data_IF_880789585383
#
_entry.id   IF_880789585383
#
_cell.length_a   1.000
_cell.length_b   1.000
_cell.length_c   1.000
_cell.angle_alpha   90.00
_cell.angle_beta   90.00
_cell.angle_gamma   90.00
#
_symmetry.space_group_name_H-M   'P 1'
#
loop_
_entity.id
_entity.type
_entity.pdbx_description
1 polymer ?
#
# COMPACT_ATOMS: atom_id res chain seq x y z
N UNK A 1 -13.00 -15.15 -17.25
CA UNK A 1 -12.50 -13.91 -17.84
C UNK A 1 -13.54 -12.92 -17.60
N UNK A 2 -14.52 -12.71 -17.96
CA UNK A 2 -15.76 -11.85 -17.33
C UNK A 2 -15.81 -11.30 -16.42
N UNK A 3 -16.19 -12.81 -15.01
CA UNK A 3 -16.48 -12.77 -13.65
C UNK A 3 -15.45 -11.56 -12.97
N UNK A 4 -13.89 -11.85 -13.58
CA UNK A 4 -13.32 -11.11 -12.36
C UNK A 4 -13.36 -9.30 -12.86
N UNK A 5 -13.71 -8.98 -14.13
CA UNK A 5 -13.47 -7.80 -14.49
C UNK A 5 -15.12 -6.53 -14.09
N UNK A 6 -16.25 -7.53 -13.59
CA UNK A 6 -17.16 -7.56 -13.21
C UNK A 6 -17.00 -7.49 -11.27
N UNK A 7 -16.51 -8.23 -11.08
CA UNK A 7 -16.23 -8.46 -9.62
C UNK A 7 -15.42 -7.52 -8.93
N UNK A 8 -14.70 -6.78 -9.87
CA UNK A 8 -13.66 -5.68 -9.74
C UNK A 8 -14.29 -4.56 -10.20
N UNK A 9 -15.30 -4.21 -10.30
CA UNK A 9 -16.31 -2.89 -10.92
C UNK A 9 -17.44 -3.06 -9.43
N UNK A 10 -17.69 -4.06 -8.77
CA UNK A 10 -18.73 -4.12 -8.06
C UNK A 10 -17.95 -4.00 -6.79
N UNK A 11 -16.77 -4.66 -6.16
CA UNK A 11 -16.08 -4.75 -5.45
C UNK A 11 -16.07 -3.72 -4.41
N UNK A 12 -15.59 -2.22 -4.71
CA UNK A 12 -16.18 -0.81 -4.43
C UNK A 12 -16.99 -0.56 -3.47
N UNK A 13 -18.27 -1.33 -3.87
CA UNK A 13 -19.68 -1.43 -3.13
C UNK A 13 -19.79 -1.88 -2.25
N UNK A 14 -18.92 -3.19 -2.44
CA UNK A 14 -19.18 -4.59 -1.95
C UNK A 14 -18.93 -4.74 -0.24
N UNK A 15 -19.88 -4.86 0.35
CA UNK A 15 -20.28 -4.69 2.09
C UNK A 15 -20.11 -6.46 2.05
N UNK A 16 -18.86 -6.98 2.87
CA UNK A 16 -19.34 -9.01 2.90
C UNK A 16 -20.04 -8.86 4.45
N UNK A 17 -20.55 -8.34 5.01
CA UNK A 17 -21.02 -8.82 6.19
C UNK A 17 -22.53 -8.81 6.40
N UNK A 18 -23.11 -8.70 5.39
CA UNK A 18 -24.74 -8.53 4.98
C UNK A 18 -24.59 -10.28 4.27
N UNK A 19 -23.96 -10.54 3.56
CA UNK A 19 -23.70 -12.18 2.77
C UNK A 19 -23.64 -13.11 3.84
N UNK A 20 -24.15 -14.41 3.09
CA UNK A 20 -24.36 -15.70 3.81
C UNK A 20 -22.42 -16.22 3.82
N UNK A 21 -21.89 -16.98 4.88
CA UNK A 21 -21.00 -17.52 4.45
C UNK A 21 -20.51 -18.42 3.96
N UNK A 22 -21.85 -19.30 3.27
CA UNK A 22 -22.04 -20.06 1.70
C UNK A 22 -21.18 -19.62 0.89
N UNK A 23 -21.38 -17.54 0.42
CA UNK A 23 -21.37 -16.78 -0.58
C UNK A 23 -19.45 -16.51 -0.21
N UNK A 24 -19.44 -15.81 0.81
CA UNK A 24 -18.68 -14.87 1.39
C UNK A 24 -16.70 -15.78 0.86
N UNK A 25 -17.01 -17.20 1.76
CA UNK A 25 -16.06 -18.06 2.40
C UNK A 25 -15.68 -18.27 0.24
N UNK A 26 -15.96 -18.77 -0.39
CA UNK A 26 -16.12 -19.28 -1.50
C UNK A 26 -15.14 -18.31 -2.82
N UNK A 27 -15.57 -17.07 -2.52
CA UNK A 27 -15.49 -16.26 -3.04
C UNK A 27 -13.76 -15.13 -2.54
N UNK A 28 -14.09 -15.07 -1.34
CA UNK A 28 -12.40 -14.85 -0.68
C UNK A 28 -11.42 -15.75 -0.54
N UNK A 29 -12.15 -17.13 -0.71
CA UNK A 29 -10.87 -18.62 -0.96
C UNK A 29 -10.41 -18.06 -2.25
N UNK A 30 -11.16 -18.49 -2.91
CA UNK A 30 -11.11 -18.38 -4.57
C UNK A 30 -10.20 -17.05 -4.92
N UNK A 31 -10.60 -15.61 -4.51
CA UNK A 31 -9.81 -14.30 -4.66
C UNK A 31 -8.21 -14.72 -3.87
N UNK A 32 -7.81 -15.74 -2.85
CA UNK A 32 -6.77 -15.60 -2.46
C UNK A 32 -5.89 -16.42 -3.02
N UNK A 33 -6.57 -17.87 -4.14
CA UNK A 33 -5.74 -18.47 -4.75
C UNK A 33 -5.21 -18.13 -5.75
N UNK A 34 -6.39 -17.42 -6.10
CA UNK A 34 -6.03 -16.68 -7.37
C UNK A 34 -4.80 -15.50 -7.23
N UNK A 35 -4.59 -14.90 -6.04
CA UNK A 35 -3.85 -13.76 -5.81
C UNK A 35 -2.31 -14.23 -5.67
N UNK A 36 -2.00 -15.94 -5.07
CA UNK A 36 -0.58 -16.46 -5.20
C UNK A 36 -0.39 -17.40 -5.91
N UNK A 37 -1.52 -18.07 -7.03
CA UNK A 37 -1.26 -18.77 -7.55
C UNK A 37 -0.09 -18.11 -8.39
N UNK A 38 1.36 -19.47 -8.83
CA UNK A 38 2.03 -19.30 -9.46
C UNK A 38 1.94 -19.99 -10.84
N UNK A 39 0.72 -20.55 -11.18
CA UNK A 39 0.41 -20.86 -12.58
C UNK A 39 0.45 -20.12 -14.02
N UNK A 40 0.51 -20.39 -14.70
CA UNK A 40 0.89 -19.58 -15.97
C UNK A 40 -0.56 -18.86 -16.85
N UNK A 41 -1.45 -19.74 -16.25
CA UNK A 41 -2.81 -19.37 -16.53
C UNK A 41 -2.56 -18.39 -15.60
N UNK A 42 -2.87 -17.83 -14.21
CA UNK A 42 -2.52 -17.09 -13.64
C UNK A 42 -1.94 -15.40 -13.67
N UNK A 43 -0.81 -15.78 -14.35
CA UNK A 43 0.23 -14.78 -14.55
C UNK A 43 0.28 -14.50 -15.67
N UNK A 44 0.01 -15.06 -17.11
CA UNK A 44 -0.06 -14.20 -18.49
C UNK A 44 -1.14 -13.65 -18.51
N UNK A 45 -0.66 -12.56 -19.23
CA UNK A 45 -1.68 -11.39 -19.66
C UNK A 45 -2.18 -12.19 -21.06
N UNK A 46 -3.95 -11.93 -20.26
CA UNK A 46 -4.61 -12.20 -21.46
C UNK A 46 -5.43 -11.11 -21.98
N UNK A 47 -5.35 -11.79 -23.14
CA UNK A 47 -6.05 -10.62 -24.27
C UNK A 47 -7.66 -10.41 -24.13
N UNK A 48 -8.19 -9.32 -24.35
CA UNK A 48 -8.13 -8.20 -24.67
C UNK A 48 -7.23 -7.35 -23.73
N UNK A 49 -7.19 -7.21 -22.56
CA UNK A 49 -6.96 -6.55 -21.17
C UNK A 49 -5.18 -6.31 -20.94
N UNK A 50 -4.99 -7.14 -21.42
CA UNK A 50 -3.43 -7.48 -21.40
C UNK A 50 -3.33 -7.70 -19.79
N UNK A 51 -3.80 -7.77 -18.22
CA UNK A 51 -4.16 -8.01 -17.43
C UNK A 51 -4.13 -9.24 -16.94
N UNK A 52 -3.26 -9.56 -16.06
CA UNK A 52 -3.60 -11.28 -15.75
C UNK A 52 -4.73 -11.40 -14.32
N UNK A 53 -4.94 -12.68 -14.81
CA UNK A 53 -5.86 -12.90 -13.21
C UNK A 53 -5.38 -12.85 -12.14
N UNK A 54 -3.95 -12.70 -11.67
CA UNK A 54 -3.61 -12.50 -10.69
C UNK A 54 -3.84 -11.50 -9.93
N UNK A 55 -3.12 -9.82 -10.93
CA UNK A 55 -3.43 -8.58 -11.05
C UNK A 55 -5.09 -8.47 -10.59
N UNK A 56 -5.91 -8.88 -11.58
CA UNK A 56 -7.35 -8.18 -10.66
C UNK A 56 -7.96 -8.94 -10.07
N UNK A 57 -7.16 -10.20 -9.63
CA UNK A 57 -7.68 -10.28 -8.01
C UNK A 57 -6.99 -9.43 -6.74
N UNK A 58 -6.17 -9.00 -7.47
CA UNK A 58 -5.04 -8.06 -6.05
C UNK A 58 -6.00 -7.27 -6.39
N UNK A 59 -6.62 -6.68 -6.96
CA UNK A 59 -7.17 -5.04 -7.71
C UNK A 59 -8.62 -5.40 -6.68
N UNK A 60 -9.20 -6.67 -6.97
CA UNK A 60 -10.47 -6.79 -6.24
C UNK A 60 -10.30 -6.70 -4.48
N UNK A 61 -9.21 -7.82 -4.39
CA UNK A 61 -8.56 -7.94 -2.54
C UNK A 61 -8.19 -6.55 -2.24
N UNK A 62 -7.97 -5.47 -2.55
CA UNK A 62 -7.14 -4.03 -2.18
C UNK A 62 -8.65 -2.96 -2.42
N UNK A 63 -9.33 -3.20 -3.01
CA UNK A 63 -10.70 -2.80 -3.22
C UNK A 63 -11.59 -2.99 -1.90
N UNK A 64 -11.91 -4.31 -1.69
CA UNK A 64 -12.59 -4.76 -0.55
C UNK A 64 -12.08 -4.55 0.67
N UNK A 65 -10.31 -4.36 0.97
CA UNK A 65 -9.47 -4.17 1.87
C UNK A 65 -9.54 -2.73 2.26
N UNK A 66 -10.64 -1.70 1.68
CA UNK A 66 -11.07 -0.41 1.98
C UNK A 66 -11.99 -0.31 2.73
N UNK A 67 -12.94 -1.26 3.25
CA UNK A 67 -13.49 -1.99 4.19
C UNK A 67 -13.45 -2.75 5.50
N UNK A 68 -13.21 -1.80 6.68
CA UNK A 68 -12.43 -2.77 7.70
C UNK A 68 -13.67 -4.34 8.14
N UNK A 69 -14.56 -4.30 7.76
CA UNK A 69 -15.37 -5.36 7.84
C UNK A 69 -14.96 -6.53 7.08
N UNK A 70 -14.59 -6.11 6.19
CA UNK A 70 -14.21 -7.08 4.87
C UNK A 70 -12.78 -7.47 5.22
N UNK A 71 -11.92 -6.89 5.82
CA UNK A 71 -10.89 -7.10 6.57
C UNK A 71 -10.45 -8.22 7.27
N UNK A 72 -11.46 -8.13 8.33
CA UNK A 72 -11.84 -8.94 9.44
C UNK A 72 -12.15 -10.42 9.02
N UNK A 73 -12.94 -10.32 7.82
CA UNK A 73 -13.70 -11.28 7.34
C UNK A 73 -12.63 -12.23 6.76
N UNK A 74 -11.84 -11.35 5.58
CA UNK A 74 -10.73 -11.89 5.10
C UNK A 74 -9.88 -12.57 5.93
N UNK A 75 -9.04 -11.61 7.03
CA UNK A 75 -8.21 -12.43 8.39
C UNK A 75 -8.73 -13.49 8.93
N UNK A 76 -10.30 -14.13 9.13
CA UNK A 76 -10.96 -14.63 9.70
C UNK A 76 -11.41 -16.00 8.68
N UNK A 77 -10.59 -15.86 7.06
CA UNK A 77 -10.91 -17.20 6.05
C UNK A 77 -9.80 -18.00 6.28
N UNK A 78 -9.80 -19.05 6.85
CA UNK A 78 -8.58 -20.15 7.04
C UNK A 78 -8.49 -20.47 4.89
N UNK A 79 -7.53 -20.99 5.04
CA UNK A 79 -6.03 -21.04 5.43
C UNK A 79 -4.81 -20.07 5.74
N UNK A 80 -4.57 -19.79 6.85
CA UNK A 80 -3.63 -18.61 7.00
C UNK A 80 -2.22 -18.33 6.59
N UNK A 81 -1.90 -20.14 6.04
CA UNK A 81 -0.79 -20.12 5.03
C UNK A 81 -0.63 -19.56 3.99
N UNK A 82 -2.07 -19.05 3.19
CA UNK A 82 -2.16 -18.40 1.82
C UNK A 82 -1.72 -17.17 2.93
N UNK A 83 -2.18 -16.59 3.31
CA UNK A 83 -2.21 -14.86 3.79
C UNK A 83 -0.86 -15.26 4.48
N UNK A 84 -0.48 -15.79 4.84
CA UNK A 84 1.13 -15.34 5.55
C UNK A 84 1.88 -15.66 4.35
N UNK A 85 1.97 -16.57 3.08
CA UNK A 85 2.34 -16.82 1.98
C UNK A 85 2.43 -15.46 1.04
N UNK A 86 1.18 -14.93 1.19
CA UNK A 86 1.18 -13.28 0.48
C UNK A 86 1.60 -12.36 0.83
N UNK A 87 1.67 -12.53 2.07
CA UNK A 87 2.23 -11.42 3.26
C UNK A 87 3.93 -11.27 3.10
N UNK A 88 4.20 -12.56 2.83
CA UNK A 88 5.58 -12.59 2.98
C UNK A 88 6.68 -12.32 1.49
N UNK A 89 5.58 -13.06 0.32
CA UNK A 89 6.29 -12.62 -1.13
C UNK A 89 6.22 -11.06 -1.13
N UNK A 90 4.87 -10.36 -0.71
CA UNK A 90 5.31 -9.11 -0.70
C UNK A 90 5.86 -7.63 0.37
N UNK A 91 6.44 -8.98 1.14
CA UNK A 91 6.80 -8.12 2.62
C UNK A 91 8.84 -7.90 2.49
N UNK A 92 9.04 -9.23 1.68
CA UNK A 92 10.70 -9.08 1.62
C UNK A 92 11.40 -7.83 0.85
N UNK A 93 10.64 -6.91 0.28
CA UNK A 93 11.27 -5.78 0.14
C UNK A 93 9.61 -4.50 0.00
N UNK A 94 8.64 -5.11 0.75
CA UNK A 94 7.76 -4.16 0.49
C UNK A 94 8.20 -2.49 1.48
N UNK A 95 8.54 -2.49 2.45
CA UNK A 95 9.20 -1.16 2.86
C UNK A 95 9.99 -0.41 1.54
N UNK A 96 11.14 -0.77 1.13
CA UNK A 96 11.99 -0.45 0.24
C UNK A 96 11.18 0.15 -1.06
N UNK A 97 10.21 -1.14 -1.47
CA UNK A 97 9.39 -0.50 -2.70
C UNK A 97 8.59 0.25 -1.98
N UNK A 98 7.73 0.83 -0.72
CA UNK A 98 7.26 1.12 -0.97
C UNK A 98 7.63 3.21 -0.56
N UNK A 99 9.04 3.30 -0.37
CA UNK A 99 9.98 4.03 -0.14
C UNK A 99 10.36 4.65 -1.48
N UNK A 100 10.30 4.09 -2.42
CA UNK A 100 11.09 3.96 -3.62
C UNK A 100 9.63 4.48 -4.52
N UNK A 101 8.27 4.17 -3.95
CA UNK A 101 7.26 4.89 -4.39
C UNK A 101 6.86 6.31 -4.09
N UNK A 102 7.67 6.32 -3.22
CA UNK A 102 7.69 7.90 -2.53
C UNK A 102 8.65 9.13 -3.43
N UNK A 103 9.61 8.28 -3.13
CA UNK A 103 11.05 8.84 -4.23
C UNK A 103 10.43 9.36 -5.83
N UNK A 104 10.35 8.34 -6.12
CA UNK A 104 9.33 8.44 -7.74
C UNK A 104 8.37 9.24 -7.72
N UNK A 105 7.15 9.60 -6.89
CA UNK A 105 6.27 10.31 -6.85
C UNK A 105 6.80 11.58 -6.38
N UNK A 106 7.58 12.12 -5.66
CA UNK A 106 8.50 13.35 -5.87
C UNK A 106 9.20 13.78 -7.10
N UNK A 107 9.54 12.66 -7.57
CA UNK A 107 10.45 12.90 -8.95
C UNK A 107 9.68 13.72 -10.05
N UNK A 108 8.74 12.73 -9.52
CA UNK A 108 7.42 13.12 -10.74
C UNK A 108 6.84 14.58 -10.31
N UNK A 109 6.43 14.99 -9.01
CA UNK A 109 6.36 16.14 -8.99
C UNK A 109 7.31 17.28 -9.24
N UNK A 110 8.39 17.07 -8.66
CA UNK A 110 9.65 17.78 -9.79
C UNK A 110 9.35 18.39 -11.16
N UNK A 111 9.15 16.73 -11.60
CA UNK A 111 9.49 17.43 -12.96
C UNK A 111 8.26 17.75 -13.82
N UNK A 112 7.21 18.13 -12.87
CA UNK A 112 5.22 19.05 -13.28
C UNK A 112 5.72 20.25 -12.45
N UNK A 113 7.24 20.16 -11.86
CA UNK A 113 7.85 21.97 -11.47
C UNK A 113 6.12 22.52 -10.22
N UNK A 114 5.99 21.05 -9.71
CA UNK A 114 5.02 21.43 -8.26
C UNK A 114 5.45 21.46 -7.12
N UNK A 115 6.05 23.03 -6.51
CA UNK A 115 6.23 22.93 -5.56
C UNK A 115 5.67 23.50 -4.49
N UNK A 116 5.49 22.73 -2.95
CA UNK A 116 4.64 23.09 -2.39
C UNK A 116 5.02 23.90 -1.51
N UNK A 117 6.09 24.68 -1.18
CA UNK A 117 6.44 26.10 -0.36
C UNK A 117 6.38 26.89 -1.55
N UNK A 118 6.49 27.01 -2.35
CA UNK A 118 5.31 28.37 -3.39
C UNK A 118 4.09 27.88 -3.91
N UNK A 119 2.92 28.58 -3.30
CA UNK A 119 1.60 28.38 -3.90
C UNK A 119 1.04 28.48 -5.30
N UNK A 120 0.85 27.57 -5.69
CA UNK A 120 0.24 28.00 -7.52
C UNK A 120 -0.52 28.59 -7.85
N UNK A 121 -0.46 29.80 -8.09
CA UNK A 121 -1.68 30.75 -8.39
C UNK A 121 -2.08 30.44 -9.99
N UNK A 122 -1.34 29.48 -10.53
CA UNK A 122 -1.86 29.33 -12.05
C UNK A 122 -2.46 27.76 -12.35
N UNK A 123 -2.92 26.71 -11.34
CA UNK A 123 -2.79 25.74 -11.49
C UNK A 123 -4.70 25.51 -12.31
N UNK A 124 -3.93 24.82 -13.54
CA UNK A 124 -5.97 24.31 -13.58
C UNK A 124 -6.74 23.33 -12.90
N UNK A 125 -7.79 22.93 -12.91
CA UNK A 125 -8.60 22.00 -12.60
C UNK A 125 -8.47 20.62 -12.64
N UNK A 126 -7.87 20.48 -13.50
CA UNK A 126 -7.08 19.14 -14.01
C UNK A 126 -5.99 18.71 -13.01
N UNK A 127 -5.35 19.75 -13.06
CA UNK A 127 -3.81 19.67 -12.41
C UNK A 127 -3.83 19.49 -10.82
N UNK A 128 -5.32 20.01 -10.30
CA UNK A 128 -5.68 19.97 -9.09
C UNK A 128 -6.29 18.42 -8.16
N UNK A 129 -6.98 18.08 -9.21
CA UNK A 129 -7.50 16.60 -9.29
C UNK A 129 -6.43 15.76 -9.30
N UNK A 130 -5.62 15.66 -10.10
CA UNK A 130 -4.51 14.96 -10.04
C UNK A 130 -3.43 15.15 -8.53
N UNK A 131 -3.12 16.21 -8.43
CA UNK A 131 -2.71 16.66 -7.14
C UNK A 131 -3.12 16.23 -6.27
N UNK A 132 -4.83 15.98 -5.72
CA UNK A 132 -5.25 15.53 -4.74
C UNK A 132 -5.29 13.89 -4.76
N UNK A 133 -5.32 13.22 -6.03
CA UNK A 133 -5.31 11.81 -6.43
C UNK A 133 -3.88 11.21 -5.89
N UNK A 134 -2.73 11.34 -6.24
CA UNK A 134 -1.79 11.59 -6.35
C UNK A 134 -1.47 11.75 -4.06
N UNK A 135 -1.89 12.65 -3.54
CA UNK A 135 -2.16 13.09 -2.26
C UNK A 135 -1.89 11.79 -1.46
N UNK A 136 -3.25 11.63 -1.64
CA UNK A 136 -4.35 9.85 -0.94
C UNK A 136 -3.33 8.88 -1.12
N UNK A 137 -2.56 8.48 -2.41
CA UNK A 137 -1.66 7.73 -2.77
C UNK A 137 -0.04 7.87 -1.37
N UNK A 138 0.35 8.92 -1.55
CA UNK A 138 1.26 8.91 -0.81
C UNK A 138 1.16 9.04 0.90
N UNK A 139 -0.58 9.82 1.13
CA UNK A 139 -0.70 9.61 2.44
C UNK A 139 -0.55 7.85 2.91
N UNK A 140 -1.21 7.55 1.70
CA UNK A 140 -1.61 5.98 2.60
C UNK A 140 -0.29 4.75 2.80
N UNK A 141 0.83 5.31 1.30
CA UNK A 141 2.69 5.27 0.92
C UNK A 141 2.77 5.25 2.51
N UNK A 142 2.54 6.12 2.82
CA UNK A 142 3.32 6.81 4.61
C UNK A 142 3.00 6.37 5.86
N UNK A 143 1.80 6.65 5.77
CA UNK A 143 0.92 5.83 6.95
C UNK A 143 1.45 4.18 6.57
N UNK A 144 0.83 3.88 5.73
CA UNK A 144 1.35 2.16 5.79
C UNK A 144 3.13 1.86 6.24
N UNK A 145 4.01 2.65 5.98
CA UNK A 145 5.15 2.32 6.32
C UNK A 145 5.04 2.67 7.85
N UNK A 146 4.63 4.09 8.32
CA UNK A 146 4.62 3.88 9.96
C UNK A 146 3.91 3.18 10.73
N UNK A 147 2.48 2.25 10.23
CA UNK A 147 2.25 1.04 11.09
C UNK A 147 2.67 0.23 11.06
N UNK A 148 3.72 0.15 10.00
CA UNK A 148 4.88 -1.47 10.24
C UNK A 148 5.93 -0.91 11.30
N UNK A 149 6.62 0.12 10.87
CA UNK A 149 7.40 0.77 11.89
C UNK A 149 6.74 0.88 13.06
N UNK A 150 5.64 1.03 14.03
CA UNK A 150 4.93 0.85 15.05
C UNK A 150 4.72 -0.33 15.63
N UNK A 151 4.91 -0.98 14.78
CA UNK A 151 4.27 -2.72 14.90
C UNK A 151 5.41 -3.88 14.68
N UNK A 152 6.16 -3.37 14.28
CA UNK A 152 7.69 -4.78 14.18
C UNK A 152 7.62 -4.60 15.09
N UNK A 153 8.84 -5.97 14.88
CA UNK A 153 9.84 -6.54 15.98
C UNK A 153 11.27 -6.11 16.01
N UNK A 154 12.32 -5.85 17.34
CA UNK A 154 13.36 -5.59 17.43
C UNK A 154 14.18 -5.71 16.20
N UNK A 155 14.27 -6.80 15.45
CA UNK A 155 14.98 -7.53 14.82
C UNK A 155 14.88 -6.78 13.33
N UNK A 156 13.64 -6.55 13.30
CA UNK A 156 13.01 -5.92 11.58
C UNK A 156 13.52 -4.42 11.54
N UNK A 157 13.38 -3.80 13.04
CA UNK A 157 14.36 -2.36 12.98
C UNK A 157 15.06 -1.57 12.47
N UNK A 158 15.93 -2.90 13.02
CA UNK A 158 17.72 -2.81 12.02
C UNK A 158 17.43 -2.65 10.55
N UNK A 159 16.36 -3.43 10.00
CA UNK A 159 16.48 -2.81 8.45
C UNK A 159 15.58 -1.36 7.82
N UNK A 160 14.78 -1.03 9.15
CA UNK A 160 14.12 -0.08 8.88
C UNK A 160 15.34 1.42 9.04
N UNK A 161 16.14 1.05 9.82
CA UNK A 161 17.25 1.58 9.87
C UNK A 161 18.25 1.98 9.26
N UNK A 162 18.61 1.01 8.10
CA UNK A 162 19.19 1.23 6.37
C UNK A 162 18.29 2.46 6.13
N UNK A 163 16.95 2.76 5.83
CA UNK A 163 16.37 3.42 4.97
C UNK A 163 16.05 4.64 5.46
N UNK A 164 16.82 5.01 7.07
CA UNK A 164 16.57 6.12 7.92
C UNK A 164 16.73 7.40 6.76
N UNK A 165 17.87 7.53 6.55
CA UNK A 165 18.91 8.80 6.06
C UNK A 165 17.76 8.91 4.17
N UNK A 166 16.83 8.16 3.94
CA UNK A 166 16.44 8.05 2.62
C UNK A 166 14.80 8.50 2.91
N UNK A 167 14.37 8.49 4.38
CA UNK A 167 13.28 9.09 5.37
C UNK A 167 13.57 10.43 5.60
N UNK A 168 14.15 10.28 6.10
CA UNK A 168 14.86 12.01 6.30
C UNK A 168 15.02 12.79 5.11
N UNK A 169 15.66 12.69 3.73
CA UNK A 169 15.61 13.66 2.99
C UNK A 169 14.19 13.53 2.07
N UNK A 170 13.78 12.55 2.51
CA UNK A 170 12.29 12.66 1.41
C UNK A 170 11.39 13.60 2.64
N UNK A 171 11.16 13.59 4.05
CA UNK A 171 11.10 14.62 4.84
C UNK A 171 11.20 16.06 4.43
N UNK A 172 12.50 16.11 4.17
CA UNK A 172 13.20 17.60 3.75
C UNK A 172 12.48 18.13 2.22
N UNK A 173 11.87 17.33 1.53
CA UNK A 173 11.96 17.37 0.28
C UNK A 173 10.73 19.11 0.34
N UNK A 174 10.95 19.78 -0.86
CA UNK A 174 10.06 20.75 -1.06
C UNK A 174 8.84 20.13 -2.45
N UNK A 175 9.27 18.88 -2.79
CA UNK A 175 8.28 18.38 -3.66
C UNK A 175 6.89 17.27 -3.16
N UNK A 176 7.28 17.24 -2.16
CA UNK A 176 6.25 16.26 -0.64
C UNK A 176 4.96 17.70 -0.56
N UNK A 177 4.45 17.38 0.11
CA UNK A 177 2.86 17.74 0.22
C UNK A 177 3.11 17.82 2.00
N UNK A 178 2.95 18.67 2.55
CA UNK A 178 3.61 19.16 3.80
C UNK A 178 2.68 18.20 4.86
N UNK A 179 1.36 17.51 4.90
CA UNK A 179 0.70 16.59 5.85
C UNK A 179 1.19 15.49 5.49
N UNK A 180 2.56 14.93 4.34
CA UNK A 180 2.80 13.88 4.06
C UNK A 180 4.59 13.88 4.53
N UNK A 181 4.77 14.60 4.58
CA UNK A 181 6.04 15.34 5.45
C UNK A 181 5.92 15.30 6.96
N UNK A 182 4.66 15.67 7.40
CA UNK A 182 4.33 15.10 8.88
C UNK A 182 4.50 13.85 9.39
N UNK A 183 4.34 13.20 8.04
CA UNK A 183 3.98 11.83 8.73
C UNK A 183 5.24 11.23 8.41
N UNK A 184 6.35 11.30 7.60
CA UNK A 184 7.85 11.08 7.42
C UNK A 184 8.28 11.36 8.41
N UNK A 185 8.16 12.61 9.04
CA UNK A 185 9.15 12.85 10.08
C UNK A 185 8.48 12.42 11.76
N UNK A 186 7.13 12.08 11.86
CA UNK A 186 6.78 11.34 12.71
C UNK A 186 7.37 10.11 12.78
N UNK A 187 7.50 9.40 11.74
CA UNK A 187 7.88 8.24 11.30
C UNK A 187 9.28 7.87 11.43
N UNK A 188 10.27 9.26 11.04
CA UNK A 188 11.83 9.68 11.44
C UNK A 188 11.82 9.27 12.55
N UNK A 189 11.28 10.22 13.81
CA UNK A 189 10.97 10.15 14.95
C UNK A 189 10.85 9.08 15.61
N UNK A 190 9.85 7.75 15.33
CA UNK A 190 9.85 6.45 15.38
C UNK A 190 11.01 5.88 15.30
N UNK A 191 11.62 5.68 14.23
CA UNK A 191 12.73 5.34 13.88
C UNK A 191 14.11 5.52 14.95
N UNK A 192 13.99 6.78 15.21
CA UNK A 192 15.14 7.46 16.02
C UNK A 192 14.76 7.37 17.89
N UNK A 193 13.72 7.48 17.64
CA UNK A 193 13.46 6.92 20.01
C UNK A 193 13.40 5.54 20.07
N UNK A 194 13.12 4.91 18.91
CA UNK A 194 13.79 3.23 19.39
C UNK A 194 14.97 3.06 19.57
N UNK A 195 15.98 4.02 19.22
CA UNK A 195 17.18 3.88 19.25
C UNK A 195 17.62 4.11 20.85
N UNK A 196 16.67 5.32 21.60
CA UNK A 196 17.17 5.76 22.50
C UNK A 196 17.27 4.65 24.01
N UNK A 197 16.18 3.67 23.67
CA UNK A 197 15.42 2.71 24.51
C UNK A 197 16.59 1.26 24.74
N UNK A 198 17.56 1.66 23.19
CA UNK A 198 18.33 0.59 23.07
C UNK A 198 19.73 0.52 23.96
N UNK A 199 20.06 1.85 24.20
CA UNK A 199 21.23 2.76 24.71
C UNK A 199 20.78 2.18 26.14
N UNK A 200 19.93 2.29 27.26
CA UNK A 200 19.69 1.86 28.22
C UNK A 200 19.60 1.19 29.01
N UNK A 201 19.79 -0.09 27.77
CA UNK A 201 19.52 -1.47 28.46
C UNK A 201 21.25 -2.08 28.06
N UNK A 202 21.95 -1.29 28.35
CA UNK A 202 23.70 -1.68 27.68
C UNK A 202 24.48 -1.69 29.16
#
# INVERSE_FOLDING_TARGET
MNCFVTLSNLSAFLDLTGLSDKIILPLLDGLLHWAICSSAYACDPLPPDNLSCRLQALEILSKLSIKKSNIDLLLATPPFERIETLIILHLDGSIINLIKFIEQCEALNMARGMNYIKPFIYADQQAKDIAQQDLYRFKVAANTIKTLASNCEQSDLCLLKKFENRIVNLAMSPFIHPDVIAILADLAFIITDNHAMIKTKQ
#
